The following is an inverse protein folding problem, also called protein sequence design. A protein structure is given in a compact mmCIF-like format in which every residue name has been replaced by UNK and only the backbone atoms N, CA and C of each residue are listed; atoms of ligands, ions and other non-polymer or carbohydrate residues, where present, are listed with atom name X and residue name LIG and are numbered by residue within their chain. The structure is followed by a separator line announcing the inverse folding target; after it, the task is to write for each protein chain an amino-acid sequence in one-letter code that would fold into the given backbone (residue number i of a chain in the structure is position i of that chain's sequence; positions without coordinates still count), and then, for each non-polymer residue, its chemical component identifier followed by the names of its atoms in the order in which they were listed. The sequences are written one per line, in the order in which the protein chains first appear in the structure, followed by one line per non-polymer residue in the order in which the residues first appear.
data_IF_853334862754
#
_entry.id   IF_853334862754
#
_cell.length_a   1.000
_cell.length_b   1.000
_cell.length_c   1.000
_cell.angle_alpha   90.00
_cell.angle_beta   90.00
_cell.angle_gamma   90.00
#
_symmetry.space_group_name_H-M   'P 1'
#
loop_
_entity.id
_entity.type
_entity.pdbx_description
1 polymer ?
#
# COMPACT_ATOMS: atom_id res chain seq x y z
N UNK A 1 -24.43 -0.33 -20.80
CA UNK A 1 -24.84 -1.46 -21.23
C UNK A 1 -23.42 -2.48 -21.78
N UNK A 2 -22.60 -1.88 -21.52
CA UNK A 2 -21.09 -2.84 -22.11
C UNK A 2 -20.72 -2.75 -20.70
N UNK A 3 -20.80 -2.46 -19.34
CA UNK A 3 -20.29 -2.96 -18.23
C UNK A 3 -20.95 -4.23 -17.32
N UNK A 4 -22.04 -4.50 -17.66
CA UNK A 4 -22.74 -5.57 -17.28
C UNK A 4 -22.07 -7.50 -18.16
N UNK A 5 -21.41 -6.86 -19.19
CA UNK A 5 -20.66 -8.12 -20.05
C UNK A 5 -19.23 -8.75 -19.58
N UNK A 6 -18.51 -6.94 -19.06
CA UNK A 6 -17.81 -7.89 -18.69
C UNK A 6 -16.96 -8.65 -16.88
N UNK A 7 -18.35 -8.05 -16.33
CA UNK A 7 -18.71 -8.44 -15.14
C UNK A 7 -18.78 -9.80 -15.21
N UNK A 8 -20.10 -10.42 -15.98
CA UNK A 8 -20.39 -11.32 -16.32
C UNK A 8 -18.86 -12.40 -16.77
N UNK A 9 -18.26 -12.30 -17.56
CA UNK A 9 -17.47 -12.66 -18.31
C UNK A 9 -16.16 -13.03 -17.18
N UNK A 10 -15.65 -11.91 -15.90
CA UNK A 10 -15.12 -12.36 -14.86
C UNK A 10 -15.59 -13.17 -14.28
N UNK A 11 -17.06 -12.94 -13.79
CA UNK A 11 -17.77 -14.54 -12.83
C UNK A 11 -17.51 -15.86 -13.57
N UNK A 12 -17.31 -15.82 -14.80
CA UNK A 12 -17.54 -17.24 -15.19
C UNK A 12 -16.20 -17.72 -15.11
N UNK A 13 -14.93 -16.86 -15.26
CA UNK A 13 -13.39 -17.15 -15.54
C UNK A 13 -13.55 -17.53 -13.99
N UNK A 14 -14.04 -16.62 -12.79
CA UNK A 14 -13.45 -16.94 -11.40
C UNK A 14 -13.80 -18.50 -11.22
N UNK A 15 -14.97 -18.80 -11.80
CA UNK A 15 -15.66 -20.14 -11.75
C UNK A 15 -14.91 -21.42 -11.87
N UNK A 16 -14.66 -20.42 -13.44
CA UNK A 16 -13.65 -21.82 -13.71
C UNK A 16 -12.62 -22.26 -13.74
N UNK A 17 -12.17 -21.01 -12.83
CA UNK A 17 -10.77 -20.90 -11.71
C UNK A 17 -11.02 -21.63 -10.52
N UNK A 18 -12.03 -21.56 -9.90
CA UNK A 18 -12.55 -22.27 -8.82
C UNK A 18 -12.86 -23.84 -8.87
N UNK A 19 -12.63 -24.04 -10.42
CA UNK A 19 -13.27 -25.83 -10.54
C UNK A 19 -11.90 -26.38 -11.21
N UNK A 20 -11.14 -25.58 -11.56
CA UNK A 20 -9.36 -26.06 -11.54
C UNK A 20 -9.17 -26.81 -10.50
N UNK A 21 -9.31 -26.56 -9.24
CA UNK A 21 -9.00 -26.40 -8.44
C UNK A 21 -7.23 -26.15 -7.87
N UNK A 22 -6.63 -24.86 -8.84
CA UNK A 22 -5.32 -24.47 -8.92
C UNK A 22 -4.92 -23.76 -7.92
N UNK A 23 -6.17 -22.96 -7.16
CA UNK A 23 -5.70 -22.50 -5.77
C UNK A 23 -5.46 -22.98 -4.70
N UNK A 24 -5.59 -24.57 -4.34
CA UNK A 24 -5.19 -25.77 -3.97
C UNK A 24 -3.83 -26.30 -3.86
N UNK A 25 -3.17 -25.93 -4.92
CA UNK A 25 -1.77 -26.39 -5.35
C UNK A 25 -0.84 -25.41 -4.87
N UNK A 26 -1.26 -24.46 -5.28
CA UNK A 26 -0.47 -22.97 -5.12
C UNK A 26 -1.14 -21.98 -3.88
N UNK A 27 -0.22 -21.53 -2.92
CA UNK A 27 -0.26 -20.48 -2.22
C UNK A 27 -0.66 -18.82 -2.67
N UNK A 28 -1.55 -18.84 -3.75
CA UNK A 28 -1.32 -17.79 -4.46
C UNK A 28 -1.38 -16.40 -3.55
N UNK A 29 -1.89 -16.38 -2.55
CA UNK A 29 -1.73 -14.89 -2.02
C UNK A 29 -0.87 -15.06 -1.23
N UNK A 30 -0.20 -15.73 -0.75
CA UNK A 30 1.44 -15.51 -0.58
C UNK A 30 2.55 -15.33 -1.63
N UNK A 31 2.23 -15.91 -2.89
CA UNK A 31 2.94 -15.36 -4.14
C UNK A 31 2.45 -13.67 -4.56
N UNK A 32 1.57 -13.91 -4.15
CA UNK A 32 1.26 -12.03 -4.99
C UNK A 32 1.59 -11.03 -4.45
N UNK A 33 1.31 -11.42 -2.61
CA UNK A 33 2.38 -11.13 -1.28
C UNK A 33 3.56 -10.28 -1.68
N UNK A 34 4.62 -11.65 -2.03
CA UNK A 34 5.63 -11.27 -2.21
C UNK A 34 6.08 -10.97 -3.30
N UNK A 35 5.75 -10.79 -4.54
CA UNK A 35 5.55 -10.00 -5.84
C UNK A 35 5.38 -8.55 -5.73
N UNK A 36 4.21 -8.05 -4.85
CA UNK A 36 3.41 -7.18 -4.66
C UNK A 36 4.51 -6.01 -3.55
N UNK A 37 5.35 -6.61 -2.57
CA UNK A 37 6.10 -6.23 -2.07
C UNK A 37 7.65 -5.93 -2.47
N UNK A 38 8.39 -6.61 -3.50
CA UNK A 38 9.44 -6.74 -3.94
C UNK A 38 9.46 -5.34 -5.38
N UNK A 39 8.28 -6.19 -6.05
CA UNK A 39 8.00 -4.85 -7.08
C UNK A 39 7.86 -3.47 -6.58
N UNK A 40 7.00 -3.24 -5.45
CA UNK A 40 6.90 -2.23 -4.86
C UNK A 40 8.00 -1.28 -4.52
N UNK A 41 8.65 -1.99 -3.49
CA UNK A 41 10.14 -1.44 -3.08
C UNK A 41 11.00 -1.41 -3.86
N UNK A 42 11.56 -2.03 -4.95
CA UNK A 42 12.15 -1.87 -6.26
C UNK A 42 11.87 -0.52 -6.54
N UNK A 43 10.61 0.29 -6.57
CA UNK A 43 10.57 1.70 -7.79
C UNK A 43 10.88 2.64 -6.17
N UNK A 44 11.31 2.11 -5.45
CA UNK A 44 12.31 2.76 -4.43
C UNK A 44 14.02 2.38 -3.95
N UNK A 45 14.30 1.59 -5.33
CA UNK A 45 15.69 1.18 -4.97
C UNK A 45 16.02 -0.29 -4.65
N UNK A 46 15.14 -0.58 -3.93
CA UNK A 46 15.32 -2.38 -3.29
C UNK A 46 15.66 -2.89 -4.74
N UNK A 47 16.82 -3.58 -4.33
CA UNK A 47 17.57 -5.14 -5.44
C UNK A 47 16.72 -6.58 -4.60
N UNK A 48 15.91 -6.77 -3.83
CA UNK A 48 15.81 -8.23 -3.54
C UNK A 48 14.73 -8.40 -4.45
N UNK A 49 14.92 -9.56 -4.76
CA UNK A 49 14.33 -10.40 -5.28
C UNK A 49 12.80 -11.06 -4.69
N UNK A 50 12.32 -11.99 -5.80
CA UNK A 50 10.82 -12.68 -4.98
C UNK A 50 11.76 -13.45 -4.03
N UNK A 51 12.64 -14.28 -4.54
CA UNK A 51 12.98 -15.50 -3.79
C UNK A 51 13.73 -14.57 -2.66
N UNK A 52 14.30 -13.67 -2.46
CA UNK A 52 14.85 -13.09 -1.58
C UNK A 52 14.00 -12.50 -0.57
N UNK A 53 12.70 -11.82 -1.11
CA UNK A 53 11.45 -11.73 0.31
C UNK A 53 11.01 -13.11 0.80
N UNK A 54 11.01 -14.13 -0.23
CA UNK A 54 10.31 -15.61 0.44
C UNK A 54 11.38 -15.91 1.11
N UNK A 55 12.67 -15.89 1.10
CA UNK A 55 13.82 -16.28 2.64
C UNK A 55 13.47 -15.29 3.60
N UNK A 56 13.45 -14.28 3.53
CA UNK A 56 13.34 -13.17 4.45
C UNK A 56 11.94 -13.18 5.31
N UNK A 57 10.50 -13.50 4.91
CA UNK A 57 9.30 -13.77 5.21
C UNK A 57 9.24 -15.23 5.65
N UNK A 58 9.88 -16.37 5.20
CA UNK A 58 9.47 -17.33 5.71
C UNK A 58 10.53 -17.83 6.67
N UNK A 59 11.56 -17.59 6.42
CA UNK A 59 12.76 -18.25 7.45
C UNK A 59 13.43 -17.09 8.04
N UNK A 60 13.04 -15.58 7.86
CA UNK A 60 14.24 -14.39 8.55
C UNK A 60 15.50 -14.45 8.42
N UNK A 61 15.92 -14.98 7.31
CA UNK A 61 16.80 -14.78 6.18
C UNK A 61 17.08 -13.56 5.28
N UNK A 62 17.99 -13.02 5.72
CA UNK A 62 18.33 -11.93 5.06
C UNK A 62 19.78 -12.41 3.79
N UNK A 63 19.23 -11.91 2.56
CA UNK A 63 20.02 -12.07 1.39
C UNK A 63 21.76 -11.36 1.48
N UNK A 64 22.84 -12.19 0.82
CA UNK A 64 24.00 -11.81 1.53
C UNK A 64 24.30 -10.58 0.37
N UNK A 65 25.28 -9.93 1.23
CA UNK A 65 25.45 -8.74 0.10
C UNK A 65 24.50 -7.60 0.05
N UNK A 66 22.89 -8.05 0.04
CA UNK A 66 22.22 -6.60 0.63
C UNK A 66 22.12 -6.13 1.50
N UNK A 67 21.76 -4.46 1.35
CA UNK A 67 21.94 -3.49 1.80
C UNK A 67 20.69 -3.81 3.08
N UNK A 68 20.68 -3.31 4.58
CA UNK A 68 20.07 -3.83 5.28
C UNK A 68 18.70 -2.99 5.38
N UNK A 69 18.46 -1.83 4.50
CA UNK A 69 16.88 -0.82 4.52
C UNK A 69 16.40 -1.63 3.32
N UNK A 70 17.21 -2.27 2.62
CA UNK A 70 16.17 -2.96 1.62
C UNK A 70 15.54 -4.64 2.49
N UNK A 71 15.94 -4.68 2.96
CA UNK A 71 15.12 -6.27 3.91
C UNK A 71 14.03 -5.12 4.68
N UNK A 72 14.28 -3.97 5.63
CA UNK A 72 13.58 -3.45 6.33
C UNK A 72 12.30 -2.54 5.40
N UNK A 73 12.80 -2.10 4.64
CA UNK A 73 11.43 -1.55 3.32
C UNK A 73 10.41 -2.99 3.06
N UNK A 74 10.80 -4.07 2.71
CA UNK A 74 9.90 -5.28 2.44
C UNK A 74 9.19 -5.43 3.81
N UNK A 75 9.92 -5.62 5.00
CA UNK A 75 9.26 -6.16 6.62
C UNK A 75 8.11 -4.79 6.45
N UNK A 76 8.19 -3.42 6.41
CA UNK A 76 7.90 -2.51 6.56
C UNK A 76 6.49 -2.38 6.05
N UNK A 77 6.72 -2.79 4.65
CA UNK A 77 5.35 -2.67 3.34
C UNK A 77 4.56 -3.92 3.58
N UNK A 78 5.53 -4.70 3.87
CA UNK A 78 4.34 -6.18 4.25
C UNK A 78 3.56 -6.30 5.75
N UNK A 79 4.03 -5.02 6.61
CA UNK A 79 3.41 -4.87 7.70
C UNK A 79 1.90 -4.03 7.36
N UNK A 80 2.44 -2.84 6.67
CA UNK A 80 1.49 -1.66 6.48
C UNK A 80 0.53 -2.60 5.52
N UNK A 81 0.47 -3.73 4.32
CA UNK A 81 -0.07 -4.78 3.67
C UNK A 81 -1.27 -5.09 4.13
N UNK A 82 -0.67 -5.69 5.53
CA UNK A 82 -1.41 -6.93 6.55
C UNK A 82 -2.54 -5.74 7.42
N UNK A 83 -1.67 -4.41 7.40
CA UNK A 83 -3.04 -3.96 8.38
C UNK A 83 -3.80 -3.56 7.48
N UNK A 84 -3.80 -2.88 6.13
CA UNK A 84 -4.63 -2.59 5.27
C UNK A 84 -5.53 -3.52 4.77
N UNK A 85 -5.37 -4.85 5.14
CA UNK A 85 -6.13 -6.00 4.81
C UNK A 85 -6.80 -6.31 5.62
N UNK A 86 -6.46 -5.90 7.09
CA UNK A 86 -7.25 -6.16 8.08
C UNK A 86 -8.29 -5.28 8.34
N UNK A 87 -8.06 -4.02 8.17
CA UNK A 87 -9.00 -3.41 8.20
C UNK A 87 -10.20 -3.11 7.13
N UNK A 88 -9.66 -3.41 6.26
CA UNK A 88 -10.52 -3.52 5.02
C UNK A 88 -11.37 -4.51 5.38
N UNK A 89 -11.09 -6.01 5.93
CA UNK A 89 -11.53 -6.86 6.66
C UNK A 89 -13.12 -6.46 7.23
N UNK A 90 -12.60 -5.11 8.32
CA UNK A 90 -13.53 -4.60 9.59
C UNK A 90 -14.19 -3.94 8.65
N UNK A 91 -14.23 -3.59 7.17
CA UNK A 91 -14.95 -2.39 7.02
C UNK A 91 -14.86 -1.10 7.32
N UNK A 92 -13.45 -0.45 8.07
CA UNK A 92 -12.89 0.55 8.36
C UNK A 92 -12.70 1.86 7.82
N UNK A 93 -13.56 2.86 8.23
CA UNK A 93 -13.36 4.03 7.46
C UNK A 93 -11.92 4.87 6.87
N UNK A 94 -12.11 4.70 5.94
CA UNK A 94 -10.72 5.39 5.09
C UNK A 94 -10.33 7.07 6.07
N UNK A 95 -9.81 7.08 7.32
CA UNK A 95 -9.68 8.51 7.50
C UNK A 95 -8.22 9.23 7.51
N UNK A 96 -8.39 10.51 7.58
CA UNK A 96 -7.30 11.09 8.33
C UNK A 96 -6.14 10.35 8.66
N UNK A 97 -6.49 9.79 10.32
CA UNK A 97 -5.96 9.04 10.82
C UNK A 97 -5.41 7.74 10.83
N UNK A 98 -6.08 7.38 9.96
CA UNK A 98 -5.49 5.63 9.59
C UNK A 98 -4.92 6.05 8.40
N UNK A 99 -4.61 6.55 7.61
CA UNK A 99 -3.76 6.82 6.39
C UNK A 99 -2.36 7.20 6.93
N UNK A 100 -2.19 8.22 8.21
CA UNK A 100 -1.16 8.80 8.66
C UNK A 100 -0.41 6.93 9.53
N UNK A 101 -1.25 6.48 10.31
CA UNK A 101 -1.17 4.86 11.09
C UNK A 101 -0.58 3.97 10.00
N UNK A 102 -1.35 3.99 8.48
CA UNK A 102 -1.12 3.29 7.44
C UNK A 102 0.89 3.62 7.24
N UNK A 103 1.08 5.43 6.65
CA UNK A 103 2.38 5.74 6.77
C UNK A 103 3.19 5.63 7.69
N UNK A 104 3.02 5.49 9.11
CA UNK A 104 3.73 4.77 9.92
C UNK A 104 4.16 4.05 10.17
N UNK A 105 3.05 2.59 9.90
CA UNK A 105 3.41 1.39 9.86
C UNK A 105 4.69 1.45 8.66
N UNK A 106 4.29 2.06 7.23
CA UNK A 106 5.28 1.58 6.25
C UNK A 106 6.87 2.15 6.34
N UNK A 107 6.42 3.26 7.21
CA UNK A 107 7.68 4.58 7.05
C UNK A 107 8.76 4.03 8.64
N UNK A 108 8.44 3.21 9.13
CA UNK A 108 8.61 2.32 10.50
C UNK A 108 9.89 2.50 11.06
N UNK A 109 10.74 2.09 10.01
CA UNK A 109 12.09 1.86 10.12
C UNK A 109 13.22 2.41 9.00
N UNK A 110 12.51 2.85 7.89
CA UNK A 110 13.00 3.63 7.09
C UNK A 110 12.82 5.14 7.17
N UNK A 111 11.80 5.77 7.94
CA UNK A 111 11.53 6.80 8.01
C UNK A 111 12.38 7.74 9.16
N UNK A 112 11.94 9.03 9.28
CA UNK A 112 12.44 10.22 10.59
C UNK A 112 12.34 11.15 10.70
N UNK A 113 12.70 11.61 11.46
CA UNK A 113 12.64 13.31 11.80
C UNK A 113 13.20 14.20 10.68
N UNK A 114 12.24 15.05 10.48
CA UNK A 114 12.92 15.84 9.16
C UNK A 114 12.75 17.45 9.62
N UNK A 115 13.72 18.34 9.84
CA UNK A 115 13.74 19.57 9.93
C UNK A 115 13.61 20.49 8.78
N UNK A 116 12.72 21.56 8.85
CA UNK A 116 12.45 22.22 7.80
C UNK A 116 12.19 23.41 8.10
N UNK A 117 11.61 24.67 6.83
CA UNK A 117 11.44 25.76 7.45
C UNK A 117 10.43 26.00 8.01
N UNK A 118 9.53 24.81 7.20
CA UNK A 118 7.64 24.84 7.81
C UNK A 118 7.54 24.41 9.43
N UNK A 119 8.83 24.01 9.89
CA UNK A 119 8.93 23.32 11.36
C UNK A 119 9.16 21.53 11.22
N UNK A 120 8.79 20.87 12.35
CA UNK A 120 9.38 19.19 12.21
C UNK A 120 8.72 18.56 12.39
N UNK A 121 9.00 16.93 11.78
CA UNK A 121 7.52 16.12 11.52
C UNK A 121 8.54 14.91 10.82
N UNK A 122 7.84 14.07 11.59
CA UNK A 122 8.52 12.60 11.83
C UNK A 122 7.72 11.24 10.85
N UNK A 123 8.33 11.35 9.76
CA UNK A 123 7.62 10.57 8.88
C UNK A 123 7.55 8.83 9.22
N UNK A 124 8.25 8.05 10.17
CA UNK A 124 8.40 7.38 10.46
C UNK A 124 7.08 6.76 11.59
N UNK A 125 6.29 8.40 12.09
CA UNK A 125 5.32 8.66 12.70
C UNK A 125 3.54 8.74 11.99
N UNK A 126 4.19 8.54 11.00
CA UNK A 126 3.26 9.30 9.47
C UNK A 126 2.40 10.52 9.61
N UNK A 127 3.17 11.69 10.11
CA UNK A 127 3.35 13.02 10.20
C UNK A 127 3.13 13.33 9.08
N UNK A 128 2.02 14.16 8.34
CA UNK A 128 1.94 14.93 7.41
C UNK A 128 3.75 16.19 6.99
N UNK A 129 4.18 16.11 5.79
CA UNK A 129 5.21 16.48 5.75
C UNK A 129 4.77 17.86 5.86
N UNK A 130 5.99 19.04 6.21
CA UNK A 130 6.17 20.74 6.24
C UNK A 130 7.22 21.10 5.24
N UNK A 131 7.37 20.48 4.39
CA UNK A 131 8.32 20.84 3.06
C UNK A 131 7.59 20.73 1.89
N UNK A 132 7.87 22.04 1.00
CA UNK A 132 7.48 21.56 -0.59
C UNK A 132 8.29 19.99 -1.08
N UNK A 133 7.81 19.17 -2.12
CA UNK A 133 8.60 18.57 -2.41
C UNK A 133 7.93 18.29 -4.27
N UNK A 134 8.87 17.63 -4.99
CA UNK A 134 8.74 17.58 -6.40
C UNK A 134 8.91 16.00 -6.81
N UNK A 135 8.35 15.89 -8.14
CA UNK A 135 8.65 14.49 -8.41
C UNK A 135 10.21 14.42 -9.33
N UNK A 136 10.94 14.13 -8.48
CA UNK A 136 12.49 13.90 -9.37
C UNK A 136 13.01 15.35 -9.63
N UNK A 137 14.22 15.40 -9.88
CA UNK A 137 14.86 16.39 -9.92
C UNK A 137 14.24 17.25 -11.71
N UNK A 138 13.90 18.19 -11.23
CA UNK A 138 13.44 19.14 -12.13
C UNK A 138 11.97 18.81 -12.74
N UNK A 139 11.42 17.97 -11.45
CA UNK A 139 9.85 17.54 -12.14
C UNK A 139 8.88 17.96 -11.87
N UNK A 140 7.60 17.81 -11.74
CA UNK A 140 6.33 18.92 -11.34
C UNK A 140 6.38 19.09 -9.78
N UNK A 141 6.34 19.95 -9.59
CA UNK A 141 6.61 19.86 -8.13
C UNK A 141 5.05 19.75 -7.41
N UNK A 142 4.61 19.21 -6.28
CA UNK A 142 3.36 19.18 -5.52
C UNK A 142 2.71 20.08 -4.97
N UNK A 143 1.24 20.10 -4.28
CA UNK A 143 0.95 21.03 -3.76
C UNK A 143 1.61 21.61 -2.87
N UNK A 144 1.47 22.41 -1.83
CA UNK A 144 1.99 23.31 -1.12
C UNK A 144 1.68 22.28 0.56
N UNK A 145 2.82 22.28 1.01
CA UNK A 145 2.32 21.77 2.23
C UNK A 145 1.01 21.97 3.52
N UNK A 146 0.69 23.27 3.77
CA UNK A 146 -0.22 23.42 3.94
C UNK A 146 -1.51 23.38 3.65
N UNK A 147 -1.76 22.69 2.70
CA UNK A 147 -2.82 22.55 2.35
C UNK A 147 -3.02 20.92 2.95
N UNK A 148 -1.76 20.44 2.81
CA UNK A 148 -1.68 18.52 2.58
C UNK A 148 -3.27 18.06 3.60
N UNK A 149 -3.08 18.48 4.59
CA UNK A 149 -4.42 18.08 5.81
C UNK A 149 -5.52 17.98 5.33
N UNK A 150 -6.06 19.36 5.06
CA UNK A 150 -6.97 19.51 4.27
C UNK A 150 -7.88 18.74 2.97
N UNK A 151 -6.55 18.31 2.50
CA UNK A 151 -6.51 17.97 0.75
C UNK A 151 -7.08 16.41 1.16
N UNK A 152 -6.14 15.66 2.49
CA UNK A 152 -6.05 14.30 2.98
C UNK A 152 -7.87 14.12 3.37
N UNK A 153 -8.59 15.27 4.11
CA UNK A 153 -9.84 15.18 4.86
C UNK A 153 -10.98 15.36 3.32
N UNK A 154 -10.92 15.96 2.44
CA UNK A 154 -11.48 15.67 1.74
C UNK A 154 -11.28 14.76 0.34
N UNK A 155 -10.42 14.17 0.21
CA UNK A 155 -10.26 12.43 -0.33
C UNK A 155 -11.06 11.75 0.50
N UNK A 156 -10.62 11.81 1.69
CA UNK A 156 -11.24 10.55 2.48
C UNK A 156 -12.64 10.73 3.05
N UNK A 157 -13.42 12.12 3.10
CA UNK A 157 -14.31 12.37 2.43
C UNK A 157 -15.19 12.13 1.46
N UNK A 158 -14.86 11.73 -0.11
CA UNK A 158 -15.11 12.11 -0.97
C UNK A 158 -15.13 10.63 -1.17
N UNK A 159 -13.90 9.56 -0.53
CA UNK A 159 -13.76 8.17 -0.70
C UNK A 159 -14.87 6.97 -0.02
N UNK A 160 -15.51 8.00 1.38
CA UNK A 160 -16.31 7.41 2.26
C UNK A 160 -17.68 7.37 1.13
N UNK A 161 -17.90 8.47 0.80
CA UNK A 161 -19.22 9.26 -0.25
C UNK A 161 -19.23 7.87 -1.26
N UNK A 162 -18.29 7.67 -2.06
CA UNK A 162 -18.41 6.84 -2.89
C UNK A 162 -18.65 5.40 -2.40
N UNK A 163 -18.13 5.26 -1.77
CA UNK A 163 -18.08 4.03 -1.23
C UNK A 163 -19.64 3.26 -0.60
N UNK A 164 -20.71 4.22 -0.27
CA UNK A 164 -21.71 4.40 0.32
C UNK A 164 -22.65 4.21 -1.26
N UNK A 165 -22.57 5.15 -2.35
CA UNK A 165 -22.74 4.52 -3.91
C UNK A 165 -22.71 3.63 -3.94
N UNK A 166 -21.64 2.60 -3.84
CA UNK A 166 -21.27 1.12 -4.72
C UNK A 166 -21.81 0.34 -3.60
N UNK A 167 -21.61 0.56 -2.29
CA UNK A 167 -23.17 -0.61 -1.60
C UNK A 167 -24.21 -0.69 -1.72
N UNK A 168 -24.76 0.65 -2.26
CA UNK A 168 -25.94 1.08 -2.20
C UNK A 168 -26.59 0.26 -4.07
N UNK A 169 -25.65 0.59 -4.94
CA UNK A 169 -25.40 -0.24 -5.89
C UNK A 169 -25.45 -1.66 -6.42
N UNK A 170 -24.84 -2.68 -5.14
CA UNK A 170 -25.20 -3.80 -5.18
C UNK A 170 -25.75 -4.75 -4.25
N UNK A 171 -26.76 -3.49 -3.87
CA UNK A 171 -28.27 -4.35 -2.99
C UNK A 171 -29.30 -4.47 -3.68
N UNK A 172 -28.93 -3.11 -5.63
CA UNK A 172 -29.97 -3.49 -6.75
C UNK A 172 -29.57 -4.48 -7.52
#
# INVERSE_FOLDING_TARGET
MMEKGIWQEIEELYMEFQQLGISQSVDYEKYYLYSLITHSTAIEGSTLTEMDAQLLFDEGLTAKGKPLVYHLMNEDLKKAYELAKEEAQCNTAITPAFLQKLNATLMRTTGGIHNTIGGSFDSSRGEFRLCGVTAGVGGRSYMGYQKVSAKVEELCFLLQERQKSVETFREQ
#
